data_IF_553204581795
#
_entry.id   IF_553204581795
#
_cell.length_a   1.000
_cell.length_b   1.000
_cell.length_c   1.000
_cell.angle_alpha   90.00
_cell.angle_beta   90.00
_cell.angle_gamma   90.00
#
_symmetry.space_group_name_H-M   'P 1'
#
loop_
_entity.id
_entity.type
_entity.pdbx_description
1 polymer ?
#
# COMPACT_ATOMS: atom_id res chain seq x y z
N UNK A 1 27.92 7.01 -32.89
CA UNK A 1 27.95 8.18 -31.64
C UNK A 1 27.10 8.02 -30.87
N UNK A 2 27.75 7.83 -29.09
CA UNK A 2 27.09 7.90 -28.09
C UNK A 2 26.15 7.63 -28.08
N UNK A 3 25.82 5.99 -27.59
CA UNK A 3 24.67 5.03 -26.60
C UNK A 3 24.97 5.49 -25.29
N UNK A 4 24.18 6.18 -24.53
CA UNK A 4 23.82 6.83 -23.23
C UNK A 4 23.82 5.30 -22.26
N UNK A 5 24.72 4.68 -21.89
CA UNK A 5 24.25 3.73 -20.59
C UNK A 5 24.01 3.97 -19.36
N UNK A 6 22.24 4.05 -19.59
CA UNK A 6 21.92 4.48 -18.16
C UNK A 6 22.51 3.67 -17.34
N UNK A 7 23.69 3.12 -16.26
CA UNK A 7 23.74 2.50 -15.43
C UNK A 7 22.68 2.02 -14.07
N UNK A 8 22.02 1.10 -13.96
CA UNK A 8 21.32 0.77 -13.24
C UNK A 8 21.92 0.97 -11.73
N UNK A 9 21.69 1.74 -11.11
CA UNK A 9 22.14 1.81 -9.65
C UNK A 9 22.02 0.84 -8.87
N UNK A 10 22.38 -0.60 -8.68
CA UNK A 10 22.72 -1.08 -7.69
C UNK A 10 22.60 0.10 -6.20
N UNK A 11 21.87 -0.45 -5.69
CA UNK A 11 21.42 -0.09 -4.65
C UNK A 11 22.67 -1.03 -3.42
N UNK A 12 23.64 -0.04 -3.78
CA UNK A 12 24.54 -0.88 -2.35
C UNK A 12 24.43 -0.68 -0.70
N UNK A 13 24.85 -1.91 -0.26
CA UNK A 13 24.34 -2.29 0.58
C UNK A 13 24.65 -0.92 1.85
N UNK A 14 25.81 -0.13 1.79
CA UNK A 14 25.71 1.18 2.38
C UNK A 14 24.49 1.90 2.09
N UNK A 15 23.98 2.25 1.02
CA UNK A 15 22.80 3.03 1.06
C UNK A 15 21.66 2.13 1.57
N UNK A 16 21.16 1.12 1.63
CA UNK A 16 20.55 0.42 2.53
C UNK A 16 20.53 0.45 3.74
N UNK A 17 21.97 0.42 4.42
CA UNK A 17 22.02 0.51 5.62
C UNK A 17 21.75 2.15 5.93
N UNK A 18 22.40 3.21 5.43
CA UNK A 18 21.87 4.89 5.27
C UNK A 18 20.48 4.57 5.55
N UNK A 19 19.77 3.98 4.84
CA UNK A 19 18.40 4.30 4.99
C UNK A 19 17.61 3.72 6.42
N UNK A 20 18.51 2.54 6.68
CA UNK A 20 17.71 1.49 7.94
C UNK A 20 18.37 2.62 9.16
N UNK A 21 19.69 2.95 8.93
CA UNK A 21 20.20 3.67 10.70
C UNK A 21 19.18 5.16 10.44
N UNK A 22 19.02 6.02 9.32
CA UNK A 22 18.35 7.16 9.71
C UNK A 22 16.91 6.83 10.08
N UNK A 23 16.35 5.78 9.58
CA UNK A 23 15.13 5.25 9.84
C UNK A 23 14.69 4.70 11.88
N UNK A 24 15.49 4.46 12.09
CA UNK A 24 16.15 4.05 13.36
C UNK A 24 16.17 5.36 13.98
N UNK A 25 17.01 6.23 13.53
CA UNK A 25 17.82 7.58 14.37
C UNK A 25 16.12 8.09 14.34
N UNK A 26 15.40 8.47 13.56
CA UNK A 26 14.02 8.74 12.89
C UNK A 26 12.61 8.42 14.05
N UNK A 27 12.59 7.12 14.10
CA UNK A 27 12.28 6.10 15.02
C UNK A 27 12.52 6.46 16.50
N UNK A 28 13.84 6.82 17.08
CA UNK A 28 14.23 7.14 18.35
C UNK A 28 14.04 8.62 18.57
N UNK A 29 13.89 9.71 18.05
CA UNK A 29 13.84 11.14 17.93
C UNK A 29 12.57 11.42 18.20
N UNK A 30 11.27 9.96 17.79
CA UNK A 30 9.95 10.52 17.32
C UNK A 30 9.60 10.09 18.72
N UNK A 31 10.24 8.82 19.23
CA UNK A 31 9.67 7.75 20.45
C UNK A 31 9.96 8.58 21.82
N UNK A 32 11.27 9.35 21.48
CA UNK A 32 11.44 10.48 22.90
C UNK A 32 10.49 11.57 22.50
N UNK A 33 10.33 12.38 21.28
CA UNK A 33 9.07 13.34 21.61
C UNK A 33 7.93 13.05 21.76
N UNK A 34 7.12 11.40 21.74
CA UNK A 34 6.05 11.09 22.14
C UNK A 34 6.03 11.00 23.75
N UNK A 35 7.36 10.64 24.17
CA UNK A 35 7.98 10.26 25.87
C UNK A 35 7.24 11.95 26.78
N UNK A 36 8.14 12.63 26.07
CA UNK A 36 7.85 14.02 26.31
C UNK A 36 6.74 14.79 26.33
N UNK A 37 6.19 14.34 25.23
CA UNK A 37 4.89 15.07 24.89
C UNK A 37 3.72 14.27 26.48
N UNK A 38 3.82 12.95 26.36
CA UNK A 38 3.21 11.87 27.34
C UNK A 38 3.44 12.81 28.39
N UNK A 39 4.84 12.93 29.19
CA UNK A 39 4.85 13.47 30.06
C UNK A 39 4.34 14.74 30.51
N UNK A 40 3.87 15.77 29.77
CA UNK A 40 2.94 17.00 29.71
C UNK A 40 1.43 16.69 29.68
N UNK A 41 0.73 15.92 29.78
CA UNK A 41 -0.62 15.93 29.49
C UNK A 41 -1.25 15.46 30.79
N UNK A 42 -1.87 16.55 31.25
CA UNK A 42 -3.06 16.77 32.38
C UNK A 42 -4.28 16.13 31.70
N UNK A 43 -4.48 16.04 30.42
CA UNK A 43 -6.37 16.01 30.05
C UNK A 43 -5.78 14.37 29.39
N UNK A 44 -6.48 13.59 30.90
CA UNK A 44 -6.83 11.86 30.43
C UNK A 44 -8.17 11.52 30.39
N UNK A 45 -8.65 11.06 29.78
CA UNK A 45 -10.06 10.16 30.18
C UNK A 45 -10.31 9.03 30.86
N UNK A 46 -10.29 8.92 31.67
CA UNK A 46 -10.49 7.26 32.68
C UNK A 46 -11.92 6.70 32.36
N UNK A 47 -11.68 5.94 31.68
CA UNK A 47 -13.12 4.87 31.39
C UNK A 47 -13.26 3.61 32.28
N UNK A 48 -13.94 3.85 32.92
CA UNK A 48 -14.43 2.89 34.35
C UNK A 48 -14.72 1.65 33.59
N UNK A 49 -14.10 0.43 34.13
CA UNK A 49 -13.62 -0.63 34.09
C UNK A 49 -13.26 -1.78 34.63
N UNK A 50 -13.13 -3.14 34.45
CA UNK A 50 -12.30 -4.21 35.03
C UNK A 50 -10.80 -3.59 35.24
N UNK A 51 -9.85 -2.99 33.93
CA UNK A 51 -9.30 -2.52 33.60
C UNK A 51 -9.43 -1.34 33.09
N UNK A 52 -8.72 -0.20 33.68
CA UNK A 52 -9.34 1.39 33.65
C UNK A 52 -8.32 1.73 32.68
N UNK A 53 -8.55 2.37 31.03
CA UNK A 53 -8.13 2.77 29.92
C UNK A 53 -7.89 4.18 30.33
N UNK A 54 -6.28 4.77 30.36
CA UNK A 54 -6.24 5.52 30.20
C UNK A 54 -6.29 6.05 29.09
N UNK A 55 -7.29 7.53 28.61
CA UNK A 55 -7.08 7.94 27.17
C UNK A 55 -6.97 8.93 26.77
N UNK A 56 -5.38 9.74 26.81
CA UNK A 56 -5.22 11.13 26.15
C UNK A 56 -6.09 11.41 25.17
N UNK A 57 -7.00 12.60 25.62
CA UNK A 57 -7.96 13.23 24.47
C UNK A 57 -7.83 14.26 23.70
N UNK A 58 -6.47 14.82 23.99
CA UNK A 58 -5.74 16.19 23.27
C UNK A 58 -5.67 15.67 21.91
N UNK A 59 -6.08 16.83 21.28
CA UNK A 59 -5.92 16.72 19.96
C UNK A 59 -4.99 16.75 18.79
N UNK A 60 -3.78 17.60 20.21
CA UNK A 60 -2.42 17.90 19.54
C UNK A 60 -1.48 16.67 19.61
N UNK A 61 -1.78 15.96 20.76
CA UNK A 61 -1.55 14.59 21.46
C UNK A 61 -1.70 13.53 20.01
N UNK A 62 -3.13 13.13 19.82
CA UNK A 62 -3.50 12.19 18.65
C UNK A 62 -3.14 12.83 17.46
N UNK A 63 -2.71 14.03 16.96
CA UNK A 63 -2.26 14.43 16.15
C UNK A 63 -0.46 14.27 15.85
N UNK A 64 0.40 14.01 17.26
CA UNK A 64 1.42 13.30 17.22
C UNK A 64 1.84 11.95 16.72
N UNK A 65 0.59 10.96 17.11
CA UNK A 65 0.48 9.83 16.93
C UNK A 65 0.31 9.46 15.69
N UNK A 66 -0.78 10.46 15.06
CA UNK A 66 -0.99 10.04 13.60
C UNK A 66 0.11 10.23 12.98
N UNK A 67 1.21 11.45 13.35
CA UNK A 67 2.06 12.09 12.43
C UNK A 67 3.06 11.27 12.53
N UNK A 68 3.70 10.46 13.35
CA UNK A 68 4.68 8.92 13.94
C UNK A 68 4.09 7.68 13.25
N UNK A 69 2.93 7.36 12.91
CA UNK A 69 2.40 6.76 12.36
C UNK A 69 3.14 6.93 10.58
N UNK A 70 2.16 7.77 10.14
CA UNK A 70 2.38 8.27 9.24
C UNK A 70 3.66 7.92 8.59
N UNK A 71 4.99 9.05 9.35
CA UNK A 71 6.56 8.90 9.06
C UNK A 71 7.31 7.22 9.23
N UNK A 72 6.69 6.57 10.24
CA UNK A 72 7.34 5.62 10.27
C UNK A 72 6.48 4.42 9.12
N UNK A 73 5.59 4.26 8.68
CA UNK A 73 4.62 3.30 8.07
C UNK A 73 5.14 3.91 6.51
N UNK A 74 4.83 5.29 6.04
CA UNK A 74 4.66 5.67 4.58
C UNK A 74 6.63 5.37 3.89
N UNK A 75 7.44 5.48 4.48
CA UNK A 75 8.64 5.26 3.44
C UNK A 75 8.79 3.59 2.99
N UNK A 76 8.84 2.89 4.16
CA UNK A 76 8.77 1.47 3.87
C UNK A 76 7.42 0.69 2.70
N UNK A 77 6.43 1.35 2.72
CA UNK A 77 5.38 0.73 2.52
C UNK A 77 5.18 1.21 0.92
N UNK A 78 6.02 2.69 0.27
CA UNK A 78 6.19 3.38 -1.07
C UNK A 78 7.47 2.56 -1.61
N UNK A 79 9.08 2.12 -0.98
CA UNK A 79 9.68 1.02 -1.13
C UNK A 79 9.10 -0.42 -1.39
N UNK A 80 8.27 -0.97 -0.73
CA UNK A 80 7.63 -2.11 -1.19
C UNK A 80 6.23 -1.64 -2.53
N UNK A 81 5.65 -1.28 -2.48
CA UNK A 81 4.57 -0.16 -3.36
C UNK A 81 5.66 0.00 -4.92
N UNK A 82 6.63 0.15 -4.96
CA UNK A 82 7.23 0.79 -6.28
C UNK A 82 8.42 -0.85 -6.78
N UNK A 83 8.35 -1.74 -5.81
CA UNK A 83 8.85 -3.06 -6.06
C UNK A 83 7.83 -3.66 -6.62
N UNK A 84 6.50 -3.88 -6.23
CA UNK A 84 5.44 -4.36 -6.41
C UNK A 84 4.67 -3.86 -8.09
N UNK A 85 5.07 -2.77 -8.16
CA UNK A 85 5.02 -2.06 -9.52
C UNK A 85 5.89 -2.29 -10.29
N UNK A 86 6.81 -2.46 -10.43
CA UNK A 86 8.09 -2.82 -11.14
C UNK A 86 7.53 -4.61 -11.73
N UNK A 87 7.25 -5.45 -10.80
CA UNK A 87 7.26 -6.55 -10.98
C UNK A 87 6.15 -6.97 -11.62
N UNK A 88 4.68 -5.74 -10.86
CA UNK A 88 3.72 -6.18 -12.31
C UNK A 88 3.72 -5.55 -13.77
N UNK A 89 4.83 -4.83 -14.04
CA UNK A 89 4.86 -4.28 -15.38
C UNK A 89 5.82 -5.44 -15.71
N UNK A 90 6.55 -6.31 -15.35
CA UNK A 90 7.43 -6.81 -15.75
C UNK A 90 6.34 -8.23 -16.24
N UNK A 91 5.56 -8.40 -15.50
CA UNK A 91 4.39 -9.90 -15.87
C UNK A 91 3.35 -9.17 -17.14
N UNK A 92 2.92 -8.09 -16.68
CA UNK A 92 1.98 -7.47 -17.94
C UNK A 92 3.00 -7.87 -19.22
N UNK A 93 4.13 -8.06 -19.55
CA UNK A 93 5.17 -8.68 -20.38
C UNK A 93 5.14 -9.84 -21.00
N UNK A 94 4.79 -10.97 -20.24
CA UNK A 94 4.99 -12.17 -20.38
C UNK A 94 4.17 -12.41 -21.14
N UNK A 95 2.83 -12.17 -21.71
CA UNK A 95 2.19 -13.04 -22.74
C UNK A 95 2.63 -12.55 -24.44
N UNK A 96 3.12 -11.36 -24.19
CA UNK A 96 3.39 -11.12 -25.47
C UNK A 96 5.21 -11.77 -25.56
N UNK A 97 5.91 -11.48 -24.51
CA UNK A 97 7.29 -12.52 -25.15
C UNK A 97 6.92 -13.84 -24.93
N UNK A 98 6.22 -14.97 -24.23
CA UNK A 98 5.71 -15.85 -25.38
C UNK A 98 5.20 -16.23 -26.27
N UNK A 99 4.53 -15.46 -26.92
CA UNK A 99 3.78 -15.20 -28.59
C UNK A 99 4.92 -15.37 -29.29
N UNK A 100 6.01 -14.43 -28.90
CA UNK A 100 7.40 -14.27 -29.60
C UNK A 100 8.13 -15.37 -29.87
N UNK A 101 8.55 -15.78 -28.62
CA UNK A 101 9.24 -17.16 -28.26
C UNK A 101 8.63 -18.00 -29.75
N UNK A 102 7.36 -17.98 -29.39
CA UNK A 102 6.37 -19.56 -29.83
C UNK A 102 6.76 -18.82 -31.33
N UNK A 103 6.63 -17.85 -31.82
CA UNK A 103 6.61 -17.61 -33.15
C UNK A 103 8.24 -17.75 -33.77
N UNK A 104 9.57 -17.22 -33.23
CA UNK A 104 11.02 -17.84 -33.32
C UNK A 104 10.84 -19.51 -33.41
N UNK A 105 10.65 -20.16 -32.28
CA UNK A 105 10.64 -21.40 -32.05
C UNK A 105 9.98 -22.13 -33.37
N UNK A 106 8.64 -21.98 -34.23
CA UNK A 106 7.66 -22.29 -35.38
C UNK A 106 8.85 -21.82 -36.67
N UNK A 107 9.46 -20.75 -36.34
CA UNK A 107 10.47 -20.41 -37.25
C UNK A 107 11.60 -21.60 -37.76
N UNK A 108 11.73 -22.33 -36.46
CA UNK A 108 12.86 -22.95 -36.59
C UNK A 108 14.38 -23.28 -35.84
N UNK A 109 13.70 -21.62 -35.02
CA UNK A 109 15.16 -21.58 -33.70
C UNK A 109 14.70 -22.34 -32.69
N UNK A 110 15.98 -22.53 -32.07
CA UNK A 110 15.79 -23.13 -30.88
C UNK A 110 15.61 -22.24 -29.48
N UNK A 111 15.08 -22.82 -28.50
CA UNK A 111 14.40 -21.99 -27.56
C UNK A 111 15.73 -21.12 -27.01
N UNK A 112 16.98 -21.44 -26.70
CA UNK A 112 17.95 -20.55 -26.67
C UNK A 112 18.48 -19.72 -27.53
N UNK A 113 17.88 -20.04 -28.63
CA UNK A 113 18.48 -19.05 -29.97
C UNK A 113 17.39 -17.96 -30.39
N UNK A 114 16.42 -18.27 -30.02
CA UNK A 114 14.72 -17.72 -29.84
C UNK A 114 15.11 -16.38 -28.23
N UNK A 115 15.59 -16.77 -27.37
CA UNK A 115 16.43 -16.15 -26.04
C UNK A 115 16.41 -14.88 -26.57
N UNK A 116 17.73 -15.54 -27.29
CA UNK A 116 19.27 -14.38 -27.83
C UNK A 116 18.14 -13.22 -28.71
N UNK A 117 17.39 -13.67 -29.71
CA UNK A 117 17.27 -12.86 -30.75
C UNK A 117 16.24 -12.06 -29.91
N UNK A 118 15.00 -12.54 -28.58
CA UNK A 118 14.14 -12.12 -27.71
C UNK A 118 15.20 -11.00 -26.81
N UNK A 119 16.10 -11.22 -26.17
CA UNK A 119 17.26 -10.04 -25.85
C UNK A 119 17.61 -8.84 -26.56
N UNK A 120 17.49 -8.71 -27.91
CA UNK A 120 17.85 -7.55 -28.60
C UNK A 120 16.63 -6.96 -28.71
N UNK A 121 15.57 -7.00 -28.62
CA UNK A 121 14.53 -6.67 -28.51
C UNK A 121 14.26 -5.23 -27.18
N UNK A 122 13.37 -4.14 -27.21
CA UNK A 122 13.27 -3.63 -26.25
C UNK A 122 11.62 -3.95 -25.59
N UNK A 123 11.97 -4.98 -24.99
CA UNK A 123 10.74 -5.65 -23.78
C UNK A 123 10.64 -4.88 -22.60
N UNK A 124 10.82 -3.41 -22.69
CA UNK A 124 10.88 -2.91 -21.10
C UNK A 124 11.54 -3.04 -20.19
N UNK A 125 10.67 -3.36 -19.16
CA UNK A 125 11.68 -3.77 -17.57
C UNK A 125 11.57 -5.09 -17.64
N UNK A 126 11.28 -6.19 -19.04
CA UNK A 126 11.46 -7.50 -19.24
C UNK A 126 13.11 -7.57 -19.77
N UNK A 127 13.56 -6.91 -20.58
CA UNK A 127 14.89 -6.96 -21.63
C UNK A 127 15.69 -7.42 -20.46
N UNK A 128 16.21 -6.39 -19.32
CA UNK A 128 17.01 -6.43 -18.68
C UNK A 128 17.46 -8.29 -17.94
N UNK A 129 16.27 -8.62 -17.69
CA UNK A 129 16.26 -10.00 -16.87
C UNK A 129 16.46 -11.04 -18.37
N UNK A 130 15.78 -10.92 -19.44
CA UNK A 130 16.26 -11.76 -20.14
C UNK A 130 17.43 -11.80 -21.13
N UNK A 131 18.39 -10.31 -20.87
CA UNK A 131 19.57 -10.11 -21.46
C UNK A 131 20.66 -11.05 -20.13
N UNK A 132 20.16 -10.61 -19.34
CA UNK A 132 20.82 -11.90 -18.30
C UNK A 132 20.68 -13.26 -17.69
N UNK A 133 19.91 -13.53 -18.35
CA UNK A 133 19.37 -15.04 -18.52
C UNK A 133 20.15 -15.41 -19.75
N UNK A 134 19.94 -15.10 -20.63
CA UNK A 134 21.00 -15.25 -21.99
C UNK A 134 22.08 -15.16 -21.54
N UNK A 135 23.00 -14.18 -21.01
CA UNK A 135 24.11 -13.98 -20.38
C UNK A 135 24.64 -15.21 -19.69
N UNK A 136 24.11 -15.75 -18.61
CA UNK A 136 23.96 -16.65 -18.06
C UNK A 136 24.22 -18.11 -19.08
N UNK A 137 23.23 -18.43 -19.71
CA UNK A 137 22.92 -19.21 -21.08
C UNK A 137 24.44 -19.82 -21.33
N UNK A 138 25.04 -18.28 -22.57
CA UNK A 138 26.44 -18.28 -23.06
C UNK A 138 26.99 -18.41 -22.04
N UNK A 139 27.36 -18.33 -21.00
CA UNK A 139 27.98 -18.82 -19.71
C UNK A 139 28.20 -20.42 -19.61
N UNK A 140 27.02 -21.01 -19.84
CA UNK A 140 27.39 -22.26 -19.72
C UNK A 140 26.23 -22.93 -18.54
N UNK A 141 26.01 -22.01 -17.73
CA UNK A 141 24.58 -22.37 -17.15
C UNK A 141 23.27 -23.08 -18.23
N UNK A 142 23.17 -24.30 -17.54
CA UNK A 142 21.46 -24.73 -18.31
C UNK A 142 20.20 -23.87 -17.87
N UNK A 143 19.35 -24.01 -19.19
CA UNK A 143 18.63 -22.76 -19.68
C UNK A 143 17.53 -22.84 -18.33
N UNK A 144 16.95 -24.15 -17.75
CA UNK A 144 16.25 -24.24 -16.58
C UNK A 144 16.78 -23.22 -15.82
N UNK A 145 18.48 -23.47 -15.28
CA UNK A 145 18.97 -23.34 -13.83
C UNK A 145 18.79 -21.51 -14.16
N UNK A 146 19.57 -21.02 -15.34
CA UNK A 146 19.50 -19.70 -15.74
C UNK A 146 18.03 -19.04 -15.65
N UNK A 147 17.07 -19.32 -15.87
CA UNK A 147 15.85 -18.52 -15.49
C UNK A 147 15.52 -18.69 -14.63
N UNK A 148 15.03 -20.01 -13.61
CA UNK A 148 15.10 -20.01 -11.90
C UNK A 148 15.91 -19.02 -11.87
N UNK A 149 16.81 -19.00 -11.68
CA UNK A 149 18.14 -18.13 -10.78
C UNK A 149 17.62 -16.52 -11.21
N UNK A 150 17.43 -16.43 -12.37
CA UNK A 150 17.23 -14.37 -12.67
C UNK A 150 16.14 -14.22 -12.44
N UNK A 151 14.55 -15.02 -12.69
CA UNK A 151 13.40 -14.90 -12.39
C UNK A 151 12.89 -15.03 -10.85
N UNK A 152 13.80 -15.61 -9.46
CA UNK A 152 13.84 -15.89 -8.49
C UNK A 152 12.64 -14.95 -7.91
N UNK A 153 13.37 -13.83 -8.03
CA UNK A 153 13.10 -12.42 -7.30
C UNK A 153 11.26 -11.85 -7.69
N UNK A 154 10.89 -12.20 -8.77
CA UNK A 154 9.79 -12.27 -9.74
C UNK A 154 8.52 -12.22 -9.16
N UNK A 155 6.96 -12.11 -9.32
CA UNK A 155 5.98 -12.49 -9.06
C UNK A 155 5.55 -14.23 -9.00
N UNK A 156 4.91 -14.97 -8.67
CA UNK A 156 4.89 -16.45 -8.74
C UNK A 156 4.44 -16.61 -9.97
N UNK A 157 3.53 -15.55 -10.84
CA UNK A 157 2.79 -15.70 -11.59
C UNK A 157 3.87 -16.02 -12.65
N UNK A 158 4.34 -14.80 -12.75
CA UNK A 158 6.02 -14.73 -13.74
C UNK A 158 6.93 -15.82 -13.67
N UNK A 159 7.28 -16.40 -12.50
CA UNK A 159 8.52 -17.56 -12.15
C UNK A 159 7.69 -18.99 -13.01
N UNK A 160 6.48 -18.84 -12.85
CA UNK A 160 5.69 -20.21 -13.47
C UNK A 160 5.48 -20.23 -14.64
N UNK A 161 5.13 -18.99 -15.59
CA UNK A 161 5.55 -19.08 -17.03
C UNK A 161 6.84 -18.82 -17.31
N UNK A 162 7.74 -18.49 -17.07
CA UNK A 162 9.43 -18.65 -17.29
C UNK A 162 9.67 -20.09 -17.09
N UNK A 163 8.88 -20.77 -15.81
CA UNK A 163 9.36 -22.40 -16.18
C UNK A 163 8.89 -23.01 -16.82
N UNK A 164 7.71 -22.76 -17.52
CA UNK A 164 6.93 -23.34 -18.85
C UNK A 164 7.83 -23.11 -20.19
N UNK A 165 9.01 -22.02 -19.55
CA UNK A 165 9.95 -21.91 -21.10
C UNK A 165 11.14 -22.86 -21.00
N UNK A 166 11.45 -23.01 -19.84
CA UNK A 166 12.64 -24.72 -19.66
C UNK A 166 11.64 -26.02 -19.98
N UNK A 167 10.37 -25.75 -19.61
CA UNK A 167 9.64 -27.65 -19.54
C UNK A 167 9.72 -26.99 -21.92
N UNK A 168 9.58 -26.23 -22.45
CA UNK A 168 8.78 -25.57 -23.84
C UNK A 168 10.44 -26.85 -24.32
N UNK A 169 12.07 -26.32 -23.82
CA UNK A 169 13.20 -26.61 -23.97
C UNK A 169 13.74 -27.97 -24.04
N UNK A 170 12.82 -28.07 -23.10
CA UNK A 170 12.41 -29.93 -22.85
C UNK A 170 11.50 -30.41 -23.97
N UNK A 171 10.58 -30.15 -24.14
CA UNK A 171 10.08 -30.83 -24.84
C UNK A 171 10.24 -30.85 -26.82
N UNK A 172 11.54 -30.02 -27.15
CA UNK A 172 12.31 -30.04 -28.43
C UNK A 172 10.75 -29.63 -29.43
N UNK A 173 10.66 -30.47 -30.07
CA UNK A 173 9.89 -30.38 -31.69
C UNK A 173 8.50 -29.92 -30.83
N UNK A 174 8.08 -29.97 -29.96
CA UNK A 174 6.44 -29.61 -29.38
C UNK A 174 6.49 -27.75 -28.32
N UNK A 175 8.02 -27.84 -28.54
CA UNK A 175 8.04 -26.46 -27.75
C UNK A 175 7.14 -25.15 -28.62
N UNK A 176 6.90 -25.07 -29.44
CA UNK A 176 5.95 -24.08 -30.78
C UNK A 176 5.07 -24.27 -29.54
N UNK A 177 4.26 -25.32 -29.60
CA UNK A 177 3.16 -25.22 -28.96
C UNK A 177 2.60 -25.37 -27.63
N UNK A 178 4.09 -25.56 -26.72
CA UNK A 178 3.95 -25.68 -25.40
C UNK A 178 4.09 -23.90 -25.15
N UNK A 179 5.21 -23.18 -25.68
CA UNK A 179 4.34 -21.88 -25.64
C UNK A 179 3.80 -20.84 -25.80
N UNK A 180 3.43 -21.61 -26.83
CA UNK A 180 1.78 -20.44 -27.83
C UNK A 180 1.01 -21.00 -26.88
N UNK A 181 0.07 -21.95 -26.03
CA UNK A 181 -0.58 -22.48 -25.21
C UNK A 181 -0.29 -21.42 -23.58
N UNK A 182 1.49 -21.34 -23.18
CA UNK A 182 1.57 -20.50 -22.28
C UNK A 182 0.99 -18.98 -22.70
N UNK A 183 1.24 -18.63 -23.54
CA UNK A 183 0.54 -17.12 -23.88
C UNK A 183 -0.30 -16.85 -23.99
N UNK A 184 -1.59 -18.09 -24.70
CA UNK A 184 -2.78 -18.08 -24.71
C UNK A 184 -3.06 -17.62 -23.07
N UNK A 185 -2.69 -18.81 -22.35
CA UNK A 185 -3.24 -18.61 -20.91
C UNK A 185 -2.68 -17.47 -20.39
N UNK A 186 -2.12 -16.95 -20.33
CA UNK A 186 -1.36 -16.06 -20.15
C UNK A 186 -1.88 -14.77 -20.27
N UNK A 187 -2.37 -14.68 -21.43
CA UNK A 187 -3.18 -13.44 -22.15
C UNK A 187 -5.02 -13.36 -21.06
N UNK A 188 -5.26 -14.79 -21.14
CA UNK A 188 -6.61 -15.07 -20.10
C UNK A 188 -6.28 -14.72 -18.92
N UNK A 189 -5.63 -15.04 -18.20
CA UNK A 189 -5.33 -14.83 -16.59
C UNK A 189 -4.68 -13.25 -16.72
N UNK A 190 -4.42 -12.92 -17.63
CA UNK A 190 -4.51 -10.93 -17.32
C UNK A 190 -5.49 -10.37 -17.58
N UNK A 191 -6.41 -10.91 -18.87
CA UNK A 191 -7.89 -10.45 -19.05
C UNK A 191 -8.65 -10.54 -17.95
N UNK A 192 -8.78 -11.69 -17.35
CA UNK A 192 -9.17 -12.28 -15.71
C UNK A 192 -8.83 -11.34 -14.81
N UNK A 193 -7.78 -10.94 -14.17
CA UNK A 193 -7.16 -9.62 -13.19
C UNK A 193 -7.33 -8.73 -13.51
N UNK A 194 -7.48 -7.79 -14.78
CA UNK A 194 -7.96 -6.80 -15.39
C UNK A 194 -9.84 -6.60 -14.91
N UNK A 195 -10.43 -7.68 -15.29
CA UNK A 195 -11.84 -7.87 -15.04
C UNK A 195 -12.12 -7.14 -13.56
N UNK A 196 -11.19 -8.53 -12.76
CA UNK A 196 -11.57 -8.29 -11.53
C UNK A 196 -10.92 -7.21 -10.57
N UNK A 197 -9.91 -6.04 -10.96
CA UNK A 197 -9.29 -5.12 -10.97
C UNK A 197 -10.52 -3.61 -11.08
N UNK A 198 -11.54 -4.61 -12.05
CA UNK A 198 -12.84 -2.96 -12.63
C UNK A 198 -13.72 -3.19 -11.65
N UNK A 199 -14.26 -4.49 -11.37
CA UNK A 199 -15.12 -4.81 -10.61
C UNK A 199 -14.81 -4.35 -9.48
N UNK A 200 -13.94 -4.76 -8.43
CA UNK A 200 -13.22 -4.48 -7.37
C UNK A 200 -12.47 -3.17 -7.31
N UNK A 201 -12.88 -2.33 -8.05
CA UNK A 201 -12.94 -0.71 -7.65
C UNK A 201 -14.31 -0.41 -6.92
N UNK A 202 -15.28 -0.68 -6.94
CA UNK A 202 -16.29 -0.01 -6.46
C UNK A 202 -16.06 -0.07 -5.00
N UNK A 203 -15.79 -1.51 -4.98
CA UNK A 203 -15.68 -1.65 -3.27
C UNK A 203 -14.81 -0.65 -2.47
N UNK A 204 -13.81 -0.31 -3.30
CA UNK A 204 -12.76 1.11 -2.67
C UNK A 204 -13.48 1.90 -2.43
N UNK A 205 -14.18 2.56 -3.83
CA UNK A 205 -14.56 3.62 -3.82
C UNK A 205 -16.22 3.56 -2.45
N UNK A 206 -16.25 2.36 -2.00
CA UNK A 206 -17.57 2.78 -0.91
C UNK A 206 -16.87 2.99 0.63
N UNK A 207 -15.74 1.95 0.87
CA UNK A 207 -14.64 2.42 2.03
C UNK A 207 -14.52 3.27 1.97
N UNK A 208 -13.86 4.44 1.22
CA UNK A 208 -13.80 5.42 1.24
C UNK A 208 -14.81 6.85 1.67
N UNK A 209 -16.09 6.36 0.84
CA UNK A 209 -17.43 6.94 0.84
C UNK A 209 -17.87 6.96 2.76
N UNK A 210 -17.35 5.32 3.08
CA UNK A 210 -18.53 5.53 4.31
C UNK A 210 -16.75 6.15 5.61
N UNK A 211 -16.21 6.10 5.66
CA UNK A 211 -14.93 6.70 6.32
C UNK A 211 -15.08 8.46 5.99
N UNK A 212 -15.83 8.98 5.03
CA UNK A 212 -15.83 10.42 5.16
C UNK A 212 -17.50 10.67 5.85
N UNK A 213 -18.67 9.63 5.23
CA UNK A 213 -19.78 9.64 6.40
C UNK A 213 -19.36 9.78 7.31
N UNK A 214 -18.38 9.00 8.49
CA UNK A 214 -18.48 8.75 9.77
C UNK A 214 -18.10 9.95 10.05
N UNK A 215 -16.92 10.58 9.26
CA UNK A 215 -16.25 11.73 9.94
C UNK A 215 -17.70 12.59 9.85
N UNK A 216 -18.39 12.72 8.43
CA UNK A 216 -19.72 13.95 9.22
C UNK A 216 -20.31 13.70 10.10
N UNK A 217 -20.62 12.26 10.04
CA UNK A 217 -21.34 12.09 11.71
C UNK A 217 -21.05 12.18 12.78
N UNK A 218 -19.72 11.69 13.20
CA UNK A 218 -18.63 12.81 13.38
C UNK A 218 -19.08 14.01 14.33
N UNK A 219 -19.05 14.94 13.32
CA UNK A 219 -19.25 16.49 13.37
C UNK A 219 -20.39 16.47 14.02
N UNK A 220 -21.45 16.08 13.81
CA UNK A 220 -22.43 15.75 13.80
C UNK A 220 -23.39 15.42 15.77
N UNK A 221 -22.63 14.42 15.84
CA UNK A 221 -22.29 13.98 16.90
C UNK A 221 -21.61 14.81 18.12
N UNK A 222 -20.48 15.66 18.11
CA UNK A 222 -19.84 16.67 18.53
C UNK A 222 -20.89 17.70 18.60
N UNK A 223 -21.80 18.38 17.73
CA UNK A 223 -22.31 19.14 17.50
C UNK A 223 -23.67 19.37 18.53
N UNK A 224 -24.55 18.20 18.33
CA UNK A 224 -25.33 17.37 19.66
C UNK A 224 -24.66 17.38 21.01
N UNK A 225 -23.71 16.90 21.20
CA UNK A 225 -22.96 16.45 22.58
C UNK A 225 -22.37 18.02 23.30
N UNK A 226 -22.42 19.00 22.07
CA UNK A 226 -22.01 20.31 22.58
C UNK A 226 -23.10 21.56 23.55
N UNK A 227 -24.17 21.18 22.53
CA UNK A 227 -25.66 21.59 22.90
C UNK A 227 -26.16 20.87 23.59
N UNK A 228 -26.06 19.75 24.22
CA UNK A 228 -26.46 18.92 25.13
C UNK A 228 -25.88 19.19 26.38
N UNK A 229 -24.33 19.68 26.87
CA UNK A 229 -23.68 19.78 27.45
C UNK A 229 -24.27 21.50 28.35
N UNK A 230 -24.19 22.22 27.22
CA UNK A 230 -24.49 23.31 27.68
C UNK A 230 -25.53 23.43 28.43
N UNK A 231 -26.74 22.89 27.37
CA UNK A 231 -28.26 23.20 28.53
C UNK A 231 -28.18 22.52 29.80
N UNK A 232 -26.99 21.49 30.15
CA UNK A 232 -27.06 20.46 31.17
C UNK A 232 -26.51 21.53 32.50
N UNK A 233 -24.95 21.99 31.66
CA UNK A 233 -24.38 23.37 32.36
C UNK A 233 -25.71 24.37 32.97
N UNK A 234 -26.87 24.51 31.94
CA UNK A 234 -27.25 25.84 32.85
C UNK A 234 -28.30 25.30 33.40
N UNK A 235 -28.94 24.18 34.11
CA UNK A 235 -29.83 24.16 35.37
C UNK A 235 -30.36 22.39 35.01
N UNK A 236 -29.58 21.45 33.89
CA UNK A 236 -29.86 20.34 34.03
C UNK A 236 -30.11 19.63 34.79
N UNK A 237 -30.59 18.27 35.70
CA UNK A 237 -30.18 18.22 37.14
C UNK A 237 -29.12 16.99 36.76
N UNK A 238 -28.69 16.68 38.19
CA UNK A 238 -27.69 15.55 38.26
C UNK A 238 -27.66 14.27 37.41
N UNK A 239 -28.77 13.56 36.78
CA UNK A 239 -28.72 12.65 36.21
C UNK A 239 -27.96 12.69 34.37
N UNK A 240 -27.41 14.10 34.29
CA UNK A 240 -26.76 14.43 32.91
C UNK A 240 -25.26 14.26 33.62
N UNK A 241 -24.89 14.52 34.30
CA UNK A 241 -23.19 14.75 34.97
C UNK A 241 -22.14 13.81 34.68
N UNK A 242 -22.71 12.55 33.83
CA UNK A 242 -21.95 11.23 33.78
C UNK A 242 -21.49 11.73 31.93
N UNK A 243 -21.99 12.90 31.18
CA UNK A 243 -21.88 13.33 29.79
C UNK A 243 -20.45 13.67 29.85
N UNK A 244 -19.40 13.23 29.10
CA UNK A 244 -18.48 13.29 28.28
C UNK A 244 -18.38 15.02 28.09
N UNK A 245 -17.31 15.88 28.45
CA UNK A 245 -17.20 16.69 27.99
C UNK A 245 -17.13 16.79 26.64
N UNK A 246 -17.33 18.22 25.44
CA UNK A 246 -16.89 18.08 24.65
C UNK A 246 -15.22 17.75 23.99
N UNK A 247 -14.48 18.23 24.52
CA UNK A 247 -13.28 17.82 24.27
C UNK A 247 -12.54 15.96 24.51
N UNK A 248 -13.47 15.65 25.29
CA UNK A 248 -13.10 14.49 25.91
C UNK A 248 -14.30 13.36 24.63
N UNK A 249 -15.23 13.67 24.14
CA UNK A 249 -16.20 13.46 22.58
C UNK A 249 -14.82 13.67 22.07
N UNK A 250 -14.77 14.64 21.42
CA UNK A 250 -14.10 14.93 20.19
C UNK A 250 -12.88 13.66 20.25
N UNK A 251 -11.81 13.80 21.52
CA UNK A 251 -10.61 12.41 21.47
C UNK A 251 -11.28 11.40 21.26
N UNK A 252 -12.38 10.71 22.01
CA UNK A 252 -12.79 9.67 21.36
C UNK A 252 -13.43 8.91 20.10
N UNK A 253 -13.98 10.18 19.62
CA UNK A 253 -14.72 10.16 18.01
C UNK A 253 -13.37 9.94 16.99
N UNK A 254 -12.15 11.10 17.44
CA UNK A 254 -11.35 10.74 16.91
C UNK A 254 -10.11 9.38 17.26
N UNK A 255 -10.51 8.74 17.76
CA UNK A 255 -9.15 7.71 17.86
C UNK A 255 -10.43 6.42 17.51
N UNK A 256 -11.60 6.37 17.66
CA UNK A 256 -12.65 5.33 16.90
C UNK A 256 -12.19 6.25 15.20
N UNK A 257 -12.52 7.06 14.60
CA UNK A 257 -12.17 7.12 13.29
C UNK A 257 -11.09 6.86 12.73
N UNK A 258 -9.74 6.49 13.71
CA UNK A 258 -8.52 6.34 13.31
C UNK A 258 -8.36 4.72 13.07
N UNK A 259 -8.96 3.55 14.72
CA UNK A 259 -9.15 2.69 14.14
C UNK A 259 -10.11 2.07 13.39
N UNK A 260 -11.38 2.55 13.23
CA UNK A 260 -11.86 1.67 12.23
C UNK A 260 -10.99 2.28 10.46
N UNK A 261 -10.56 3.78 10.08
CA UNK A 261 -9.74 3.43 9.29
C UNK A 261 -8.68 3.18 8.69
N UNK A 262 -7.84 2.16 10.06
CA UNK A 262 -6.75 1.15 9.91
C UNK A 262 -6.87 -0.24 9.11
N UNK A 263 -8.06 -0.81 9.76
CA UNK A 263 -8.29 -2.25 8.92
C UNK A 263 -9.51 -1.79 7.28
N UNK A 264 -9.85 -0.59 7.32
CA UNK A 264 -10.05 -0.14 6.28
C UNK A 264 -9.39 -0.04 5.04
N UNK A 265 -8.23 0.84 5.20
CA UNK A 265 -7.13 1.03 4.64
C UNK A 265 -6.61 -0.23 3.91
N UNK A 266 -5.86 -1.23 5.17
CA UNK A 266 -5.47 -2.29 4.70
C UNK A 266 -6.52 -3.64 3.52
N UNK A 267 -7.80 -3.27 3.43
CA UNK A 267 -8.64 -3.90 3.02
C UNK A 267 -8.14 -3.17 1.70
N UNK A 268 -8.39 -2.11 1.44
CA UNK A 268 -8.45 -1.20 0.01
C UNK A 268 -7.00 -1.55 -0.84
N UNK A 269 -5.77 -1.92 0.21
CA UNK A 269 -4.83 -2.43 -0.74
C UNK A 269 -4.61 -4.18 -1.19
N UNK A 270 -5.24 -4.96 -0.45
CA UNK A 270 -5.48 -6.31 -1.05
C UNK A 270 -6.79 -6.44 -1.72
N UNK A 271 -7.33 -5.59 -1.92
CA UNK A 271 -8.77 -5.65 -3.37
C UNK A 271 -7.73 -4.69 -4.11
N UNK A 272 -7.17 -4.00 -4.30
CA UNK A 272 -6.40 -2.83 -5.14
C UNK A 272 -5.00 -3.62 -5.80
N UNK A 273 -4.10 -4.14 -4.81
CA UNK A 273 -2.77 -4.47 -5.98
C UNK A 273 -2.31 -5.45 -4.79
N UNK A 274 -3.52 -7.01 -4.18
CA UNK A 274 -3.00 -7.47 -3.39
C UNK A 274 -1.39 -7.34 -2.31
N UNK A 275 -1.78 -5.94 -2.03
CA UNK A 275 -0.53 -5.92 -1.19
C UNK A 275 -1.11 -4.99 -0.09
N UNK A 276 -0.53 -5.18 0.91
CA UNK A 276 -0.95 -4.60 2.42
C UNK A 276 0.20 -3.15 2.63
N UNK A 277 1.15 -3.28 1.68
CA UNK A 277 1.81 -2.02 1.11
C UNK A 277 0.89 -0.80 0.69
N UNK A 278 0.37 -1.17 -0.73
CA UNK A 278 -0.32 0.08 -1.05
C UNK A 278 -1.73 0.19 -0.34
N UNK A 279 -2.01 -0.57 0.79
CA UNK A 279 -2.97 0.00 1.61
C UNK A 279 -2.68 0.85 3.07
N UNK A 280 -1.11 0.52 3.29
CA UNK A 280 -0.32 1.46 4.26
C UNK A 280 -0.70 2.89 3.48
N UNK A 281 0.36 3.15 2.03
CA UNK A 281 -0.34 4.44 1.47
C UNK A 281 -1.57 4.99 1.92
N UNK A 282 -2.58 4.43 1.63
CA UNK A 282 -4.04 4.55 1.83
C UNK A 282 -4.49 5.21 3.16
N UNK A 283 -3.70 4.65 4.05
CA UNK A 283 -3.84 4.53 5.63
C UNK A 283 -3.61 5.92 5.39
N UNK A 284 -1.86 6.03 5.33
CA UNK A 284 -1.35 7.63 5.62
C UNK A 284 -2.11 8.97 4.75
N UNK A 285 -2.56 8.90 3.83
CA UNK A 285 -3.53 9.46 3.16
C UNK A 285 -4.84 10.04 3.68
N UNK A 286 -5.42 9.08 4.19
CA UNK A 286 -7.08 8.92 5.06
C UNK A 286 -6.21 9.85 6.22
N UNK A 287 -5.58 8.88 6.93
CA UNK A 287 -5.07 9.94 8.15
C UNK A 287 -4.21 11.20 8.76
N UNK A 288 -3.64 11.90 7.41
CA UNK A 288 -3.58 12.71 7.12
C UNK A 288 -4.58 14.09 7.16
N UNK A 289 -6.04 13.58 6.25
CA UNK A 289 -7.00 13.85 6.15
C UNK A 289 -7.91 14.25 7.57
N UNK A 290 -8.19 12.95 8.46
CA UNK A 290 -8.73 12.71 9.29
C UNK A 290 -7.69 13.88 10.21
N UNK A 291 -6.90 13.98 10.27
CA UNK A 291 -6.18 14.87 11.13
C UNK A 291 -6.47 16.33 10.99
N UNK A 292 -6.26 16.48 9.68
CA UNK A 292 -6.37 18.22 9.48
C UNK A 292 -8.24 18.23 9.85
N UNK A 293 -9.31 17.62 9.82
CA UNK A 293 -10.53 17.01 10.04
C UNK A 293 -10.96 17.71 11.56
N UNK A 294 -10.38 17.12 12.63
CA UNK A 294 -10.00 17.41 13.99
C UNK A 294 -9.82 18.05 14.31
N UNK A 295 -8.68 18.30 13.66
CA UNK A 295 -8.16 20.01 13.71
C UNK A 295 -9.32 21.51 13.75
N UNK A 296 -9.77 21.47 13.05
CA UNK A 296 -10.90 21.96 12.13
C UNK A 296 -12.39 22.10 12.83
N UNK A 297 -12.40 21.08 12.89
CA UNK A 297 -13.92 20.51 13.28
C UNK A 297 -14.55 21.29 14.73
N UNK A 298 -14.06 22.29 15.47
CA UNK A 298 -14.60 22.60 15.98
C UNK A 298 -14.83 24.00 15.65
N UNK A 299 -14.35 24.48 14.67
CA UNK A 299 -14.98 25.65 13.62
C UNK A 299 -16.24 25.62 12.92
N UNK A 300 -16.45 23.91 12.55
CA UNK A 300 -17.48 23.48 11.80
C UNK A 300 -18.46 23.50 12.83
N UNK A 301 -18.42 22.97 13.85
CA UNK A 301 -19.82 22.83 15.21
C UNK A 301 -20.26 24.45 15.39
N UNK A 302 -18.77 25.33 15.98
CA UNK A 302 -19.06 26.60 15.77
C UNK A 302 -20.01 27.54 15.12
N UNK A 303 -20.01 27.07 13.64
CA UNK A 303 -20.89 27.71 13.00
C UNK A 303 -21.96 27.44 12.39
N UNK A 304 -22.43 26.50 12.97
CA UNK A 304 -23.51 25.04 13.16
C UNK A 304 -24.51 25.71 14.13
N UNK A 305 -23.57 26.10 15.14
CA UNK A 305 -24.33 26.64 16.49
C UNK A 305 -24.85 28.10 16.22
N UNK A 306 -23.64 29.15 15.60
CA UNK A 306 -24.36 30.13 15.45
C UNK A 306 -25.43 30.49 14.12
N UNK A 307 -25.68 29.59 13.47
CA UNK A 307 -26.68 29.14 12.63
C UNK A 307 -27.74 29.10 12.79
N UNK A 308 -27.90 28.26 14.20
CA UNK A 308 -29.41 27.63 14.99
C UNK A 308 -29.93 28.36 16.01
N UNK A 309 -28.63 29.55 16.39
CA UNK A 309 -28.94 30.34 17.31
C UNK A 309 -29.62 32.04 17.05
N UNK A 310 -30.33 31.81 15.54
CA UNK A 310 -31.25 32.07 15.40
C UNK A 310 -32.32 32.11 15.18
#
# INVERSE_FOLDING_TARGET
>A
MTRKLRKRRVISGGTLALVSSSLTALLILFANLIVFKIADYTKILVIAGPIPILLPYDVNFINTIVLFVIVLATPYALVKYMDYRWKRKVELLIPVFLYDLAGLVRAGYTVPKALEIEAEKDLGPLTGLIKKTVARIILGENVSRALSETFKDQTPITRRFIETVAEAHESGGRAAQVLSGASSHATRLEAFEEERRRSMKVYVSIIYASIIIFMVVSAFLLFFNTALYESVRKGGGRLFAILLTPDQMKGLLYYTTLLITAPSCIAIGKIRSRTVAEGVLHMALLYAIIAVFYTYVDYLVSMLMSFLSL
#
